data_IF_759715501642
#
_entry.id   IF_759715501642
#
_cell.length_a   1.000
_cell.length_b   1.000
_cell.length_c   1.000
_cell.angle_alpha   90.00
_cell.angle_beta   90.00
_cell.angle_gamma   90.00
#
_symmetry.space_group_name_H-M   'P 1'
#
loop_
_entity.id
_entity.type
_entity.pdbx_description
1 polymer ?
#
# COMPACT_ATOMS: atom_id res chain seq x y z
N UNK A 1 -2.43 9.87 -15.14
CA UNK A 1 -2.75 9.01 -14.05
C UNK A 1 -1.96 8.19 -13.40
N UNK A 2 -0.54 8.58 -12.70
CA UNK A 2 0.41 7.51 -12.29
C UNK A 2 0.94 8.19 -10.96
N UNK A 3 0.52 9.57 -10.63
CA UNK A 3 0.70 9.71 -9.12
C UNK A 3 0.56 9.00 -8.03
N UNK A 4 -0.30 8.13 -8.22
CA UNK A 4 -0.88 7.45 -7.13
C UNK A 4 0.00 6.35 -6.34
N UNK A 5 0.63 5.49 -7.71
CA UNK A 5 1.53 4.21 -7.01
C UNK A 5 3.12 4.68 -6.43
N UNK A 6 3.65 5.80 -6.71
CA UNK A 6 4.71 5.85 -5.54
C UNK A 6 3.91 6.74 -4.18
N UNK A 7 2.79 6.97 -4.13
CA UNK A 7 2.09 7.83 -3.06
C UNK A 7 1.87 6.19 -2.13
N UNK A 8 1.75 5.68 -2.64
CA UNK A 8 0.56 4.46 -2.03
C UNK A 8 1.87 3.59 -1.60
N UNK A 9 3.35 2.98 -2.27
CA UNK A 9 4.59 2.67 -1.73
C UNK A 9 4.92 3.49 -0.36
N UNK A 10 5.06 4.50 -0.78
CA UNK A 10 5.34 5.33 0.66
C UNK A 10 4.87 5.24 1.88
N UNK A 11 3.11 5.17 1.55
CA UNK A 11 2.37 4.93 2.91
C UNK A 11 2.55 3.86 2.99
N UNK A 12 2.67 2.33 2.59
CA UNK A 12 2.89 1.58 3.09
C UNK A 12 4.32 1.43 3.78
N UNK A 13 5.06 1.55 2.67
CA UNK A 13 6.65 1.73 3.76
C UNK A 13 6.71 2.50 4.96
N UNK A 14 5.82 3.48 5.24
CA UNK A 14 5.92 4.59 6.89
C UNK A 14 4.84 3.64 7.44
N UNK A 15 3.94 3.24 7.47
CA UNK A 15 3.20 2.39 8.15
C UNK A 15 3.38 1.22 8.62
N UNK A 16 4.86 0.21 8.20
CA UNK A 16 5.23 -0.99 8.57
C UNK A 16 6.42 -0.02 9.29
N UNK A 17 7.11 1.26 9.13
CA UNK A 17 7.53 1.64 9.85
C UNK A 17 9.16 1.21 9.47
N UNK A 18 9.43 1.25 7.93
CA UNK A 18 10.28 0.71 7.27
C UNK A 18 11.04 1.99 6.97
N UNK A 19 12.59 2.15 6.88
CA UNK A 19 13.30 2.99 5.89
C UNK A 19 13.64 2.50 4.52
N UNK A 20 13.87 3.18 3.59
CA UNK A 20 14.10 3.13 2.07
C UNK A 20 15.05 1.76 2.14
N UNK A 21 16.22 2.25 2.48
CA UNK A 21 16.87 0.91 2.57
C UNK A 21 16.35 -0.79 3.01
N UNK A 22 15.77 -0.25 3.78
CA UNK A 22 15.48 -1.72 4.55
C UNK A 22 14.34 -2.52 3.70
N UNK A 23 13.49 -1.51 2.70
CA UNK A 23 12.60 -1.96 2.33
C UNK A 23 13.28 -2.98 0.84
N UNK A 24 14.57 -1.52 0.59
CA UNK A 24 15.08 -2.20 -1.23
C UNK A 24 15.84 -3.31 -0.09
N UNK A 25 16.27 -4.29 0.47
CA UNK A 25 17.35 -5.28 0.78
C UNK A 25 15.96 -6.26 1.03
N UNK A 26 15.05 -5.91 1.61
CA UNK A 26 13.89 -6.91 1.67
C UNK A 26 12.95 -7.64 0.68
N UNK A 27 13.24 -6.55 -0.51
CA UNK A 27 12.59 -7.14 -1.68
C UNK A 27 14.19 -7.88 -2.75
N UNK A 28 14.79 -7.75 -2.44
CA UNK A 28 16.60 -7.91 -3.15
C UNK A 28 16.62 -7.02 -4.28
N UNK A 29 16.42 -5.37 -4.21
CA UNK A 29 16.80 -4.71 -5.39
C UNK A 29 17.44 -3.41 -4.58
N UNK A 30 18.34 -3.06 -5.31
CA UNK A 30 19.19 -1.48 -4.84
C UNK A 30 18.09 -1.10 -4.69
N UNK A 31 19.13 0.00 -3.46
CA UNK A 31 18.44 1.87 -3.24
C UNK A 31 18.14 2.33 -3.76
N UNK A 32 18.82 2.96 -5.22
CA UNK A 32 18.52 3.70 -6.19
C UNK A 32 17.27 3.22 -6.75
N UNK A 33 17.05 2.20 -7.02
CA UNK A 33 15.53 1.59 -7.70
C UNK A 33 14.59 1.52 -7.03
N UNK A 34 14.54 1.28 -5.53
CA UNK A 34 13.46 1.47 -5.16
C UNK A 34 13.18 3.24 -4.29
N UNK A 35 14.02 3.43 -3.87
CA UNK A 35 13.66 5.21 -3.91
C UNK A 35 13.32 5.98 -5.40
N UNK A 36 13.65 5.09 -6.20
CA UNK A 36 13.34 5.59 -7.85
C UNK A 36 11.57 5.36 -7.72
N UNK A 37 11.06 4.36 -7.42
CA UNK A 37 10.01 4.11 -7.30
C UNK A 37 8.84 4.93 -6.28
N UNK A 38 9.12 5.29 -4.72
CA UNK A 38 8.91 6.38 -4.39
C UNK A 38 8.87 7.64 -4.67
N UNK A 39 10.14 7.95 -5.45
CA UNK A 39 10.51 9.40 -6.12
C UNK A 39 9.45 9.73 -7.37
N UNK A 40 8.94 8.56 -7.81
CA UNK A 40 7.69 8.65 -9.49
C UNK A 40 9.59 8.69 -10.42
N UNK A 41 10.35 8.60 -10.12
CA UNK A 41 11.68 8.72 -11.70
C UNK A 41 11.74 7.47 -12.08
N UNK A 42 10.64 6.44 -11.06
CA UNK A 42 10.96 5.18 -12.45
C UNK A 42 9.51 4.54 -11.48
N UNK A 43 8.76 3.51 -12.90
CA UNK A 43 7.55 2.78 -12.23
C UNK A 43 8.49 1.26 -11.94
N UNK A 44 7.15 0.76 -11.28
CA UNK A 44 7.76 -0.29 -10.53
C UNK A 44 6.71 -1.69 -11.56
N UNK A 45 7.74 -2.21 -12.03
CA UNK A 45 7.40 -3.05 -12.80
C UNK A 45 6.61 -4.42 -12.37
N UNK A 46 6.13 -4.98 -13.13
CA UNK A 46 5.01 -6.38 -12.68
C UNK A 46 6.00 -7.13 -11.66
N UNK A 47 6.63 -8.11 -12.38
CA UNK A 47 7.97 -8.35 -11.58
C UNK A 47 8.16 -7.94 -10.28
N UNK A 48 8.34 -6.68 -10.04
CA UNK A 48 9.25 -6.31 -9.05
C UNK A 48 7.83 -6.28 -7.74
N UNK A 49 6.55 -5.76 -8.51
CA UNK A 49 5.41 -5.69 -7.32
C UNK A 49 4.89 -6.86 -7.28
N UNK A 50 5.43 -8.06 -7.78
CA UNK A 50 5.01 -9.84 -7.76
C UNK A 50 6.65 -9.87 -6.20
N UNK A 51 7.74 -9.76 -6.30
CA UNK A 51 8.63 -9.96 -5.50
C UNK A 51 8.24 -8.82 -4.13
N UNK A 52 7.61 -7.62 -4.65
CA UNK A 52 7.31 -7.03 -3.18
C UNK A 52 5.91 -7.49 -1.96
N UNK A 53 4.72 -8.04 -2.81
CA UNK A 53 3.58 -8.21 -1.88
C UNK A 53 4.14 -10.20 -2.28
N UNK A 54 5.28 -10.82 -2.22
CA UNK A 54 5.88 -12.13 -1.62
C UNK A 54 6.11 -12.24 -0.60
N UNK A 55 6.40 -11.15 0.14
CA UNK A 55 7.55 -10.76 1.64
C UNK A 55 5.45 -10.29 2.27
N UNK A 56 5.61 -11.11 3.07
CA UNK A 56 4.40 -11.27 4.17
C UNK A 56 3.93 -9.75 4.81
N UNK A 57 4.99 -9.46 5.25
CA UNK A 57 4.60 -7.91 5.63
C UNK A 57 3.89 -6.78 4.85
N UNK A 58 3.86 -6.91 3.58
CA UNK A 58 3.55 -5.99 2.44
C UNK A 58 2.41 -6.93 1.86
N UNK A 59 2.20 -8.22 1.84
CA UNK A 59 0.82 -8.85 1.09
C UNK A 59 -0.56 -8.20 1.63
N UNK A 60 -0.56 -8.48 3.07
CA UNK A 60 -1.97 -7.38 3.13
C UNK A 60 -2.17 -6.16 2.31
N UNK A 61 -1.54 -5.42 1.77
CA UNK A 61 -1.57 -4.36 1.16
C UNK A 61 -1.56 -4.57 -0.64
N UNK A 62 -1.93 -5.59 -0.81
CA UNK A 62 -2.21 -5.83 -1.96
C UNK A 62 -3.55 -5.63 -2.93
N UNK A 63 -4.63 -6.12 -2.40
CA UNK A 63 -5.92 -5.40 -2.89
C UNK A 63 -5.89 -3.83 -2.90
N UNK A 64 -5.44 -3.33 -1.44
CA UNK A 64 -5.40 -1.97 -1.37
C UNK A 64 -4.80 -0.77 -2.90
N UNK A 65 -3.89 -1.63 -2.78
CA UNK A 65 -2.62 -1.16 -3.94
C UNK A 65 -3.01 -1.04 -4.86
N UNK A 66 -3.30 -2.08 -5.85
CA UNK A 66 -4.02 -2.35 -6.92
C UNK A 66 -5.45 -1.60 -7.25
N UNK A 67 -6.35 -2.16 -6.51
CA UNK A 67 -7.54 -2.03 -7.00
C UNK A 67 -8.55 -0.81 -5.70
N UNK A 68 -7.64 -0.24 -4.67
CA UNK A 68 -7.77 0.55 -3.81
C UNK A 68 -9.43 -0.05 -3.19
N UNK A 69 -9.35 -1.32 -3.02
CA UNK A 69 -10.35 -1.82 -2.74
C UNK A 69 -9.45 -3.06 -1.24
N UNK A 70 -10.61 -2.93 0.27
CA UNK A 70 -9.76 -3.82 1.08
C UNK A 70 -11.19 -4.70 1.67
N UNK A 71 -10.41 -6.30 2.07
CA UNK A 71 -10.83 -7.08 2.24
C UNK A 71 -10.62 -7.39 3.72
N UNK A 72 -11.27 -6.83 5.12
CA UNK A 72 -10.17 -7.32 6.49
C UNK A 72 -10.64 -8.55 6.73
N UNK A 73 -11.80 -9.16 6.06
CA UNK A 73 -12.02 -10.89 6.04
C UNK A 73 -10.97 -11.58 6.04
N UNK A 74 -10.16 -11.24 4.65
CA UNK A 74 -9.21 -11.95 3.84
C UNK A 74 -7.64 -11.45 4.71
N UNK A 75 -7.62 -10.62 5.48
CA UNK A 75 -6.35 -10.10 5.29
C UNK A 75 -5.87 -9.42 4.79
N UNK A 76 -6.34 -8.16 4.50
CA UNK A 76 -6.02 -7.38 3.01
C UNK A 76 -7.14 -5.92 3.64
N UNK A 77 -6.19 -5.00 3.84
CA UNK A 77 -6.13 -3.68 4.64
C UNK A 77 -5.30 -2.81 3.88
N UNK A 78 -5.89 -1.57 4.12
CA UNK A 78 -5.39 -0.68 4.01
C UNK A 78 -4.02 0.11 5.07
N UNK A 79 -3.01 0.46 4.40
CA UNK A 79 -2.06 1.39 5.19
C UNK A 79 -2.64 2.35 5.86
N UNK A 80 -2.25 2.34 7.76
CA UNK A 80 -2.80 2.98 8.75
C UNK A 80 -2.72 4.26 8.46
N UNK A 81 -1.61 4.64 7.61
CA UNK A 81 -1.16 6.36 7.18
C UNK A 81 -2.03 7.10 6.05
N UNK A 82 -2.99 5.64 5.51
CA UNK A 82 -3.95 5.89 4.12
C UNK A 82 -5.03 6.09 4.21
N UNK A 83 -5.04 6.95 5.51
CA UNK A 83 -6.81 7.52 6.15
C UNK A 83 -6.71 8.48 6.53
N UNK A 84 -5.02 9.17 6.76
CA UNK A 84 -4.83 10.32 7.19
C UNK A 84 -4.80 11.07 6.13
N UNK A 85 -5.79 11.44 5.61
CA UNK A 85 -5.80 12.23 3.69
C UNK A 85 -7.22 12.02 3.07
N UNK A 86 -8.26 11.06 3.63
CA UNK A 86 -10.02 11.30 2.93
C UNK A 86 -10.23 11.51 4.35
N UNK A 87 -10.70 12.84 4.40
CA UNK A 87 -11.94 13.28 5.42
C UNK A 87 -12.91 12.48 4.22
N UNK A 88 -12.81 11.25 4.69
CA UNK A 88 -14.87 10.94 4.50
C UNK A 88 -15.22 10.13 5.31
N UNK A 89 -15.75 10.09 6.25
CA UNK A 89 -16.79 9.11 6.96
C UNK A 89 -17.71 8.60 6.35
N UNK A 90 -17.66 7.76 5.63
CA UNK A 90 -19.19 7.09 4.64
C UNK A 90 -19.00 5.50 5.49
N UNK A 91 -19.25 5.60 6.76
CA UNK A 91 -19.80 4.09 7.35
C UNK A 91 -21.24 4.63 6.93
N UNK A 92 -21.87 3.60 6.45
CA UNK A 92 -23.52 3.74 6.18
C UNK A 92 -23.91 2.72 7.48
N UNK A 93 -23.96 3.79 8.46
CA UNK A 93 -24.83 3.40 9.70
C UNK A 93 -26.11 2.81 8.79
N UNK A 94 -26.37 1.16 9.16
CA UNK A 94 -27.31 0.27 8.64
C UNK A 94 -28.50 0.82 10.01
N UNK A 95 -29.69 1.70 9.66
CA UNK A 95 -30.61 1.81 10.58
C UNK A 95 -31.32 0.65 10.59
N UNK A 96 -30.87 -0.55 11.61
CA UNK A 96 -32.05 -1.64 12.04
C UNK A 96 -33.73 -0.58 12.57
N UNK A 97 -34.11 -0.94 10.93
CA UNK A 97 -35.89 -0.08 11.19
C UNK A 97 -36.59 -1.73 12.33
N UNK A 98 -36.94 -1.38 13.81
CA UNK A 98 -37.54 -2.29 14.37
C UNK A 98 -38.70 -1.95 14.23
N UNK A 99 -39.81 -3.05 14.49
CA UNK A 99 -41.28 -3.19 14.79
C UNK A 99 -42.07 -2.69 14.30
#
# INVERSE_FOLDING_TARGET
MSTFDREKLKLIRESERLNVKQVAELIGVNYVTYHGYESGKAKMSLESAMKFFSIPIFRKYMTWFMFDEINPEAGQIAPALAHSGQDETMSPRSDKKTG
#
